data_IF_806860116333
#
_entry.id   IF_806860116333
#
_cell.length_a   1.000
_cell.length_b   1.000
_cell.length_c   1.000
_cell.angle_alpha   90.00
_cell.angle_beta   90.00
_cell.angle_gamma   90.00
#
_symmetry.space_group_name_H-M   'P 1'
#
loop_
_entity.id
_entity.type
_entity.pdbx_description
1 polymer ?
#
# COMPACT_ATOMS: atom_id res chain seq x y z
N UNK A 1 -31.90 -3.14 -3.88
CA UNK A 1 -31.17 -2.00 -3.47
C UNK A 1 -30.18 -2.14 -1.78
N UNK A 2 -28.64 -1.58 -2.44
CA UNK A 2 -27.87 -2.04 -1.18
C UNK A 2 -28.36 -0.93 0.10
N UNK A 3 -28.34 -1.80 1.36
CA UNK A 3 -28.54 -1.45 2.61
C UNK A 3 -27.33 -1.80 3.31
N UNK A 4 -27.52 -1.59 4.79
CA UNK A 4 -26.41 -1.48 5.90
C UNK A 4 -26.94 -3.21 6.02
N UNK A 5 -28.17 -3.73 6.27
CA UNK A 5 -28.07 -4.77 6.36
C UNK A 5 -27.39 -6.11 5.29
N UNK A 6 -27.45 -5.57 4.11
CA UNK A 6 -27.20 -6.50 3.05
C UNK A 6 -25.31 -6.68 3.13
N UNK A 7 -24.51 -5.35 3.67
CA UNK A 7 -23.44 -5.39 3.71
C UNK A 7 -22.87 -6.06 5.14
N UNK A 8 -23.38 -6.24 6.04
CA UNK A 8 -23.25 -6.89 7.66
C UNK A 8 -23.05 -8.56 6.99
N UNK A 9 -24.42 -8.61 6.78
CA UNK A 9 -24.54 -9.80 6.10
C UNK A 9 -23.60 -10.73 5.39
N UNK A 10 -22.89 -9.97 4.30
CA UNK A 10 -22.12 -10.27 3.44
C UNK A 10 -20.68 -10.36 4.26
N UNK A 11 -20.69 -9.13 5.30
CA UNK A 11 -19.45 -9.15 6.18
C UNK A 11 -19.31 -10.94 6.91
N UNK A 12 -20.72 -10.93 7.23
CA UNK A 12 -21.00 -11.84 8.68
C UNK A 12 -20.55 -13.60 7.88
N UNK A 13 -21.20 -13.60 6.42
CA UNK A 13 -20.65 -14.87 6.04
C UNK A 13 -19.21 -15.33 5.59
N UNK A 14 -18.48 -14.18 5.66
CA UNK A 14 -16.87 -14.09 5.81
C UNK A 14 -16.09 -14.28 7.05
N UNK A 15 -17.74 -14.48 8.06
CA UNK A 15 -16.90 -14.48 9.96
C UNK A 15 -16.45 -13.46 10.07
N UNK A 16 -16.73 -12.43 9.58
CA UNK A 16 -16.49 -10.68 10.29
C UNK A 16 -17.50 -10.16 10.77
N UNK A 17 -17.50 -9.73 12.11
CA UNK A 17 -18.61 -9.05 12.80
C UNK A 17 -17.72 -7.51 12.63
N UNK A 18 -18.29 -6.72 11.81
CA UNK A 18 -18.20 -5.38 11.73
C UNK A 18 -18.16 -4.31 12.85
N UNK A 19 -16.67 -4.14 13.63
CA UNK A 19 -16.86 -2.95 15.28
C UNK A 19 -17.74 -1.46 14.76
N UNK A 20 -17.61 -0.82 15.87
CA UNK A 20 -18.49 0.53 15.72
C UNK A 20 -17.90 1.34 14.10
N UNK A 21 -16.50 1.89 14.05
CA UNK A 21 -15.68 2.42 12.95
C UNK A 21 -16.64 1.87 11.50
N UNK A 22 -16.48 0.32 11.57
CA UNK A 22 -16.70 -0.51 10.51
C UNK A 22 -18.18 -0.14 9.98
N UNK A 23 -19.06 -0.32 10.69
CA UNK A 23 -20.96 0.11 11.45
C UNK A 23 -21.05 1.78 10.60
N UNK A 24 -19.87 2.60 11.20
CA UNK A 24 -20.33 4.16 10.94
C UNK A 24 -19.46 4.06 9.13
N UNK A 25 -18.72 3.66 8.66
CA UNK A 25 -18.04 3.19 7.22
C UNK A 25 -19.40 2.43 6.19
N UNK A 26 -19.68 1.44 7.09
CA UNK A 26 -21.09 0.67 6.23
C UNK A 26 -22.30 1.60 5.80
N UNK A 27 -22.99 2.49 7.16
CA UNK A 27 -23.88 3.28 7.01
C UNK A 27 -23.49 4.23 6.05
N UNK A 28 -22.34 5.35 6.04
CA UNK A 28 -21.84 5.83 5.19
C UNK A 28 -21.91 5.32 3.68
N UNK A 29 -20.76 4.52 3.25
CA UNK A 29 -21.00 4.18 1.92
C UNK A 29 -22.29 3.44 1.25
N UNK A 30 -23.37 2.93 2.26
CA UNK A 30 -24.79 2.71 1.77
C UNK A 30 -25.91 3.93 1.58
N UNK A 31 -25.42 5.02 2.29
CA UNK A 31 -25.89 5.91 2.39
C UNK A 31 -25.54 7.11 0.78
N UNK A 32 -24.22 7.14 0.21
CA UNK A 32 -23.34 7.32 -1.09
C UNK A 32 -24.20 6.53 -2.08
N UNK A 33 -24.60 5.05 -1.49
CA UNK A 33 -24.55 4.64 -2.95
C UNK A 33 -26.56 3.92 -2.74
N UNK A 34 -27.35 4.89 -1.88
CA UNK A 34 -28.40 4.90 -2.60
C UNK A 34 -28.82 5.87 -3.52
N UNK A 35 -29.65 5.21 -4.61
CA UNK A 35 -30.43 5.88 -5.62
C UNK A 35 -31.11 7.18 -5.07
N UNK A 36 -30.39 8.21 -5.70
CA UNK A 36 -30.98 9.73 -5.91
C UNK A 36 -32.48 9.58 -5.39
N UNK A 37 -33.26 9.70 -4.22
CA UNK A 37 -34.92 10.03 -5.04
C UNK A 37 -34.79 11.34 -5.20
N UNK A 38 -35.47 11.55 -5.95
CA UNK A 38 -35.67 13.50 -6.65
C UNK A 38 -35.64 14.35 -5.83
N UNK A 39 -35.49 14.15 -4.11
CA UNK A 39 -35.46 15.33 -3.68
C UNK A 39 -34.53 14.68 -2.22
N UNK A 40 -33.59 14.26 -2.22
CA UNK A 40 -32.39 13.66 -1.47
C UNK A 40 -31.18 13.56 -1.93
N UNK A 41 -30.84 15.31 -1.75
CA UNK A 41 -29.27 14.95 -2.30
C UNK A 41 -28.23 14.45 -1.08
N UNK A 42 -27.84 13.38 -1.28
CA UNK A 42 -26.67 12.79 -0.18
C UNK A 42 -25.81 14.16 -0.39
N UNK A 43 -25.29 14.59 0.96
CA UNK A 43 -24.39 15.65 1.80
C UNK A 43 -23.51 15.85 1.05
N UNK A 44 -22.85 14.30 0.58
CA UNK A 44 -21.43 13.43 0.50
C UNK A 44 -21.25 13.48 -0.77
N UNK A 45 -20.60 13.39 -2.09
CA UNK A 45 -19.85 12.48 -2.99
C UNK A 45 -19.09 11.54 -2.71
N UNK A 46 -18.79 11.43 -1.39
CA UNK A 46 -17.55 10.44 -1.43
C UNK A 46 -17.73 10.33 0.05
N UNK A 47 -16.88 8.60 0.22
CA UNK A 47 -16.44 8.54 1.62
C UNK A 47 -14.47 8.25 1.71
N UNK A 48 -13.82 8.93 2.37
CA UNK A 48 -13.17 8.71 2.74
C UNK A 48 -12.54 7.85 3.94
N UNK A 49 -11.73 6.84 4.30
CA UNK A 49 -11.99 5.84 4.86
C UNK A 49 -9.97 5.91 5.55
N UNK A 50 -9.31 6.44 6.51
CA UNK A 50 -8.31 6.54 6.70
C UNK A 50 -7.88 5.75 8.11
N UNK A 51 -6.62 5.69 8.49
CA UNK A 51 -6.25 4.75 9.90
C UNK A 51 -5.07 4.27 9.25
N UNK A 52 -4.66 3.16 10.29
CA UNK A 52 -3.56 2.29 10.22
C UNK A 52 -3.75 0.80 9.26
N UNK A 53 -2.93 0.42 9.09
CA UNK A 53 -2.86 -1.20 7.62
C UNK A 53 -3.74 -2.03 9.29
N UNK A 54 -4.42 -2.55 8.36
CA UNK A 54 -4.78 -4.06 8.92
C UNK A 54 -6.10 -3.55 9.89
N UNK A 55 -6.51 -2.31 9.76
CA UNK A 55 -7.73 -1.94 10.73
C UNK A 55 -9.17 -2.04 9.85
N UNK A 56 -9.16 -2.76 8.79
CA UNK A 56 -10.24 -3.36 8.12
C UNK A 56 -11.10 -2.25 7.19
N UNK A 57 -10.34 -1.63 6.55
CA UNK A 57 -11.23 -0.50 5.84
C UNK A 57 -10.68 -0.74 4.75
N UNK A 58 -10.11 -1.69 3.78
CA UNK A 58 -10.07 -1.62 2.60
C UNK A 58 -11.08 -2.79 2.45
N UNK A 59 -11.30 -4.35 3.63
CA UNK A 59 -12.41 -5.00 3.97
C UNK A 59 -14.01 -4.41 3.36
N UNK A 60 -14.49 -3.35 4.46
CA UNK A 60 -15.22 -3.17 4.67
C UNK A 60 -15.39 -2.19 2.80
N UNK A 61 -14.91 -1.08 1.91
CA UNK A 61 -14.84 -0.71 1.22
C UNK A 61 -14.90 -1.78 0.06
N UNK A 62 -14.14 -2.80 -0.17
CA UNK A 62 -14.17 -4.08 -1.04
C UNK A 62 -15.58 -4.78 -1.10
N UNK A 63 -16.11 -4.75 -0.34
CA UNK A 63 -17.77 -5.66 0.13
C UNK A 63 -18.04 -4.66 -0.54
N UNK A 64 -18.68 -3.48 -0.10
CA UNK A 64 -19.58 -2.48 -0.71
C UNK A 64 -18.89 -2.44 -2.08
N UNK A 65 -17.99 -2.30 -2.36
CA UNK A 65 -17.52 -1.74 -4.11
C UNK A 65 -18.05 -3.12 -4.85
N UNK A 66 -17.71 -4.62 -4.65
CA UNK A 66 -18.36 -6.16 -4.74
C UNK A 66 -19.81 -5.22 -4.99
N UNK A 67 -20.70 -5.26 -4.15
CA UNK A 67 -22.64 -5.58 -3.84
C UNK A 67 -22.79 -4.22 -4.77
N UNK A 68 -21.69 -3.04 -5.11
CA UNK A 68 -23.19 -2.37 -5.66
C UNK A 68 -22.52 -2.36 -7.34
N UNK A 69 -24.00 -2.49 -7.58
CA UNK A 69 -24.68 -2.07 -9.00
C UNK A 69 -25.00 -1.19 -9.53
N UNK A 70 -23.51 -1.05 -10.15
CA UNK A 70 -23.25 0.20 -10.83
C UNK A 70 -22.50 0.59 -12.15
N UNK A 71 -22.05 1.17 -12.51
CA UNK A 71 -20.66 1.61 -13.41
C UNK A 71 -19.65 1.83 -13.05
N UNK A 72 -18.50 0.76 -12.20
CA UNK A 72 -17.86 1.03 -11.10
C UNK A 72 -16.27 0.55 -12.16
N UNK A 73 -15.59 1.85 -11.19
CA UNK A 73 -14.00 1.58 -11.36
C UNK A 73 -13.20 0.94 -10.80
N UNK A 74 -12.30 1.11 -10.05
CA UNK A 74 -11.02 0.37 -8.96
C UNK A 74 -9.84 -0.28 -9.56
N UNK A 75 -8.94 1.29 -8.81
CA UNK A 75 -7.46 0.92 -8.88
C UNK A 75 -6.59 1.48 -7.54
N UNK A 76 -5.55 1.02 -8.25
CA UNK A 76 -4.44 1.77 -7.14
C UNK A 76 -4.41 3.33 -7.00
N UNK A 77 -4.05 4.16 -6.28
CA UNK A 77 -3.62 5.28 -6.76
C UNK A 77 -2.40 5.19 -7.66
N UNK A 78 -2.00 4.89 -7.36
CA UNK A 78 -0.45 5.05 -8.12
C UNK A 78 -0.47 4.52 -9.96
N UNK A 79 -1.60 3.41 -10.16
CA UNK A 79 -1.85 3.00 -11.47
C UNK A 79 -2.52 3.98 -11.91
N UNK A 80 -3.43 4.44 -11.55
CA UNK A 80 -4.25 5.63 -11.71
C UNK A 80 -3.48 6.72 -12.22
N UNK A 81 -2.22 7.33 -11.68
CA UNK A 81 -1.31 8.39 -12.16
C UNK A 81 -0.47 8.41 -12.74
N UNK A 82 -0.12 6.65 -13.18
CA UNK A 82 0.73 6.44 -14.06
C UNK A 82 -0.43 6.58 -15.71
N UNK A 83 -1.18 5.92 -15.45
CA UNK A 83 -2.23 5.95 -16.52
C UNK A 83 -2.70 7.55 -16.96
N UNK A 84 -2.89 8.58 -16.04
CA UNK A 84 -3.07 9.99 -16.06
C UNK A 84 -1.98 10.54 -17.17
N UNK A 85 -1.28 9.84 -16.27
CA UNK A 85 0.37 10.24 -16.93
C UNK A 85 0.65 10.32 -18.29
N UNK A 86 0.27 9.09 -18.40
CA UNK A 86 0.29 8.16 -20.09
C UNK A 86 -0.50 8.68 -20.79
N UNK A 87 -1.90 9.42 -20.57
CA UNK A 87 -3.23 9.91 -21.47
C UNK A 87 -2.75 11.07 -21.42
N UNK A 88 -1.98 12.37 -20.82
CA UNK A 88 -2.13 13.56 -20.40
C UNK A 88 -0.68 14.08 -22.12
N UNK A 89 0.25 12.88 -21.82
CA UNK A 89 1.63 12.95 -22.93
C UNK A 89 0.76 12.71 -24.03
N UNK A 90 -0.47 12.23 -24.84
CA UNK A 90 -0.98 11.47 -25.62
C UNK A 90 -2.08 13.04 -26.05
N UNK A 91 -2.50 13.66 -25.05
CA UNK A 91 -3.57 14.41 -25.30
C UNK A 91 -3.27 15.77 -25.97
N UNK A 92 -3.98 16.52 -27.36
CA UNK A 92 -3.71 17.98 -28.10
C UNK A 92 -3.46 18.92 -26.99
N UNK A 93 -2.46 19.76 -27.47
CA UNK A 93 -2.21 20.54 -26.65
C UNK A 93 -3.52 21.48 -26.44
N UNK A 94 -3.75 22.45 -25.88
CA UNK A 94 -4.96 23.02 -25.06
C UNK A 94 -5.18 23.79 -23.61
N UNK A 95 -5.67 24.42 -23.51
CA UNK A 95 -5.81 25.22 -22.17
C UNK A 95 -6.33 24.32 -21.12
N UNK A 96 -7.17 23.59 -20.86
CA UNK A 96 -7.60 22.05 -19.71
C UNK A 96 -7.26 21.12 -20.40
N UNK A 97 -6.27 20.41 -20.75
CA UNK A 97 -5.56 19.45 -21.12
C UNK A 97 -5.91 18.64 -19.62
N UNK A 98 -5.95 18.23 -19.04
CA UNK A 98 -6.20 17.97 -17.74
C UNK A 98 -7.31 17.54 -17.48
N UNK A 99 -8.12 18.58 -17.10
CA UNK A 99 -9.61 18.30 -17.45
C UNK A 99 -10.29 17.73 -18.52
N UNK A 100 -10.18 17.91 -19.96
CA UNK A 100 -10.48 16.82 -20.85
C UNK A 100 -9.68 15.76 -20.24
N UNK A 101 -8.97 14.93 -20.20
CA UNK A 101 -7.95 14.06 -19.78
C UNK A 101 -9.19 12.89 -18.98
N UNK A 102 -9.45 13.95 -17.75
CA UNK A 102 -9.87 13.45 -16.49
C UNK A 102 -11.55 13.12 -16.90
N UNK A 103 -12.58 14.01 -17.75
CA UNK A 103 -13.61 13.69 -18.32
C UNK A 103 -13.70 12.60 -19.28
N UNK A 104 -12.87 12.34 -19.86
CA UNK A 104 -13.06 10.92 -20.91
C UNK A 104 -12.21 9.83 -20.28
N UNK A 105 -11.46 10.12 -19.09
CA UNK A 105 -11.33 8.71 -18.28
C UNK A 105 -12.82 8.72 -17.43
N UNK A 106 -13.28 9.38 -16.86
CA UNK A 106 -14.66 9.37 -15.97
C UNK A 106 -15.61 8.77 -17.17
N UNK A 107 -15.96 8.92 -18.24
CA UNK A 107 -17.06 8.71 -19.01
C UNK A 107 -17.61 7.59 -18.76
N UNK A 108 -18.77 7.27 -18.12
CA UNK A 108 -19.58 6.32 -17.75
C UNK A 108 -18.89 5.76 -16.74
N UNK A 109 -18.07 6.40 -15.73
CA UNK A 109 -17.76 5.84 -14.42
C UNK A 109 -19.15 6.39 -13.37
N UNK A 110 -19.65 5.79 -13.10
CA UNK A 110 -20.69 5.98 -11.36
C UNK A 110 -19.77 6.33 -10.28
N UNK A 111 -19.51 5.14 -10.27
CA UNK A 111 -18.45 4.77 -9.26
C UNK A 111 -17.21 5.06 -8.77
N UNK A 112 -16.24 5.34 -8.10
CA UNK A 112 -14.81 5.44 -8.57
C UNK A 112 -14.09 4.80 -7.23
N UNK A 113 -13.54 4.36 -6.88
CA UNK A 113 -12.47 3.28 -5.76
C UNK A 113 -11.48 3.49 -6.03
N UNK A 114 -10.75 4.07 -5.02
CA UNK A 114 -9.09 4.14 -5.03
C UNK A 114 -8.70 3.83 -3.61
N UNK A 115 -7.71 2.76 -4.08
CA UNK A 115 -7.10 2.20 -2.85
C UNK A 115 -6.12 2.97 -2.66
N UNK A 116 -5.46 2.66 -1.05
CA UNK A 116 -3.87 3.62 -1.02
C UNK A 116 -3.63 4.73 -1.30
N UNK A 117 -4.67 5.51 -1.18
CA UNK A 117 -5.11 6.99 -1.57
C UNK A 117 -4.05 7.82 -1.01
N UNK A 118 -3.18 8.45 -1.41
CA UNK A 118 -1.53 9.14 -0.86
C UNK A 118 -1.17 9.68 -1.78
N UNK A 119 -0.66 10.90 -1.39
CA UNK A 119 -0.05 12.10 -2.22
C UNK A 119 1.00 12.66 -1.66
N UNK A 120 2.22 11.81 -2.40
CA UNK A 120 3.38 12.74 -1.90
C UNK A 120 4.41 13.86 -2.74
N UNK A 121 4.17 14.16 -3.96
CA UNK A 121 4.93 15.09 -4.57
C UNK A 121 3.61 16.02 -5.09
N UNK A 122 4.53 17.04 -5.27
CA UNK A 122 3.49 18.42 -6.24
C UNK A 122 2.90 18.02 -7.74
N UNK A 123 3.40 17.43 -8.20
CA UNK A 123 3.28 17.18 -9.30
C UNK A 123 1.61 16.28 -9.35
N UNK A 124 2.17 15.45 -8.59
CA UNK A 124 0.83 14.36 -8.45
C UNK A 124 -0.73 15.09 -7.83
N UNK A 125 -0.24 15.92 -6.56
CA UNK A 125 -1.26 16.55 -5.60
C UNK A 125 -1.73 17.85 -7.15
N UNK A 126 -1.04 18.43 -7.77
CA UNK A 126 -1.57 19.12 -8.42
C UNK A 126 -3.04 18.25 -9.59
N UNK A 127 -1.91 17.31 -9.92
CA UNK A 127 -3.08 16.01 -10.89
C UNK A 127 -4.19 15.82 -10.18
N UNK A 128 -4.50 15.29 -8.90
CA UNK A 128 -4.90 15.28 -8.18
C UNK A 128 -6.42 15.77 -7.92
N UNK A 129 -5.78 17.46 -7.24
CA UNK A 129 -6.69 18.63 -7.49
C UNK A 129 -8.02 18.62 -8.57
N UNK A 130 -6.83 18.81 -9.88
CA UNK A 130 -8.06 19.23 -10.80
C UNK A 130 -9.00 17.74 -11.40
N UNK A 131 -8.08 16.57 -11.39
CA UNK A 131 -9.07 15.55 -11.09
C UNK A 131 -10.52 15.40 -10.82
N UNK A 132 -10.50 15.28 -8.81
CA UNK A 132 -11.25 16.06 -8.24
C UNK A 132 -12.40 16.50 -8.38
N UNK A 133 -11.94 18.03 -8.70
CA UNK A 133 -12.46 18.81 -9.39
C UNK A 133 -13.58 18.18 -10.33
N UNK A 134 -13.02 17.45 -11.36
CA UNK A 134 -13.87 17.27 -12.48
C UNK A 134 -14.83 16.06 -12.09
N UNK A 135 -14.49 15.36 -11.26
CA UNK A 135 -15.08 13.54 -10.74
C UNK A 135 -16.27 14.12 -9.94
N UNK A 136 -16.11 15.71 -8.97
CA UNK A 136 -17.54 16.03 -8.55
C UNK A 136 -18.38 16.95 -9.24
N UNK A 137 -17.77 17.23 -10.05
CA UNK A 137 -18.35 18.48 -11.20
C UNK A 137 -19.43 17.34 -11.84
N UNK A 138 -18.81 16.21 -12.45
CA UNK A 138 -19.72 15.13 -13.07
C UNK A 138 -20.48 14.46 -12.31
N UNK A 139 -20.60 14.42 -10.73
CA UNK A 139 -21.43 13.85 -9.87
C UNK A 139 -20.72 12.53 -10.12
N UNK A 140 -19.47 12.26 -9.68
CA UNK A 140 -19.08 10.69 -9.81
C UNK A 140 -19.00 10.25 -8.43
N UNK A 141 -19.56 9.32 -7.62
CA UNK A 141 -19.18 8.69 -6.90
C UNK A 141 -17.76 8.44 -5.69
N UNK A 142 -17.40 8.46 -5.08
CA UNK A 142 -15.83 8.23 -4.46
C UNK A 142 -15.30 7.70 -3.61
N UNK A 143 -15.20 6.25 -3.58
CA UNK A 143 -14.71 5.81 -1.87
C UNK A 143 -13.16 6.11 -2.18
N UNK A 144 -12.60 6.62 -1.10
CA UNK A 144 -11.51 6.28 -0.96
C UNK A 144 -10.88 5.69 0.45
N UNK A 145 -10.06 5.32 -0.22
CA UNK A 145 -8.96 4.30 1.54
C UNK A 145 -7.25 4.97 1.55
N UNK A 146 -7.29 5.23 2.60
CA UNK A 146 -5.79 5.44 2.72
C UNK A 146 -5.11 5.02 4.42
N UNK A 147 -3.88 5.68 4.47
CA UNK A 147 -3.17 5.51 5.59
C UNK A 147 -3.02 6.50 6.45
N UNK A 148 -3.66 7.59 5.72
CA UNK A 148 -3.06 9.23 6.16
C UNK A 148 -4.43 10.09 6.41
N UNK A 149 -4.27 10.42 7.27
CA UNK A 149 -5.48 11.66 7.25
C UNK A 149 -5.21 12.45 6.30
N UNK A 150 -6.37 13.17 5.77
CA UNK A 150 -6.51 14.05 4.34
C UNK A 150 -5.47 15.15 4.81
N UNK A 151 -5.46 15.88 5.88
CA UNK A 151 -4.52 16.96 7.06
C UNK A 151 -2.91 16.54 6.56
N UNK A 152 -2.95 15.00 5.96
CA UNK A 152 -1.46 14.67 6.40
C UNK A 152 -0.57 14.26 4.89
N UNK A 153 -1.87 14.40 4.02
CA UNK A 153 -1.54 14.43 2.53
C UNK A 153 -0.39 15.14 2.06
N UNK A 154 0.14 14.89 0.93
CA UNK A 154 1.31 15.69 1.14
C UNK A 154 1.91 16.69 2.04
N UNK A 155 2.47 16.20 3.25
CA UNK A 155 3.38 16.74 4.44
C UNK A 155 4.42 17.60 4.48
N UNK A 156 5.32 17.81 3.11
CA UNK A 156 6.03 18.49 3.17
C UNK A 156 6.04 19.94 2.83
N UNK A 157 6.66 20.61 3.95
CA UNK A 157 5.68 22.27 4.55
C UNK A 157 6.34 23.06 3.04
N UNK A 158 6.94 22.74 2.49
CA UNK A 158 7.25 23.94 0.84
C UNK A 158 6.14 23.57 0.32
N UNK A 159 5.05 22.68 0.32
CA UNK A 159 4.26 22.21 -0.73
C UNK A 159 2.75 22.25 -0.05
N UNK A 160 3.16 21.61 1.30
CA UNK A 160 1.34 21.78 1.61
C UNK A 160 0.26 22.89 1.55
N UNK A 161 0.73 24.17 1.69
CA UNK A 161 -0.09 24.90 1.34
C UNK A 161 -0.85 24.87 0.02
N UNK A 162 -0.25 24.56 -1.06
CA UNK A 162 -0.84 24.50 -2.41
C UNK A 162 -1.52 23.45 -2.31
N UNK A 163 -1.57 22.32 -1.71
CA UNK A 163 -2.93 21.27 -1.48
C UNK A 163 -3.63 21.64 -0.51
N UNK A 164 -3.59 22.31 0.28
CA UNK A 164 -4.70 22.93 0.90
C UNK A 164 -6.04 22.92 0.66
N UNK A 165 -6.10 23.11 -0.65
CA UNK A 165 -7.46 23.58 -1.19
C UNK A 165 -8.02 22.31 -1.59
N UNK A 166 -7.14 21.17 -2.04
CA UNK A 166 -7.73 19.98 -2.52
C UNK A 166 -7.98 19.13 -0.89
N UNK A 167 -7.30 19.51 -0.40
CA UNK A 167 -7.70 19.02 1.32
C UNK A 167 -9.17 19.41 1.73
N UNK A 168 -9.25 21.09 1.16
CA UNK A 168 -10.59 21.61 1.54
C UNK A 168 -12.61 20.91 1.07
N UNK A 169 -11.65 20.38 -0.39
CA UNK A 169 -12.29 19.75 -1.25
C UNK A 169 -13.03 18.45 -0.76
N UNK A 170 -11.76 17.69 -0.12
CA UNK A 170 -12.04 16.47 0.93
C UNK A 170 -13.12 16.54 1.91
N UNK A 171 -13.01 17.58 2.49
CA UNK A 171 -13.48 17.80 3.91
C UNK A 171 -14.63 18.14 3.48
N UNK A 172 -15.60 19.12 2.47
CA UNK A 172 -16.69 19.35 1.79
C UNK A 172 -16.99 18.27 1.15
N UNK A 173 -16.96 17.65 0.34
CA UNK A 173 -17.22 16.20 -0.60
C UNK A 173 -17.08 14.95 -0.07
N UNK A 174 -16.71 15.08 1.40
CA UNK A 174 -16.31 13.38 1.46
C UNK A 174 -17.18 13.36 2.46
N UNK A 175 -17.46 12.00 3.53
CA UNK A 175 -17.29 11.90 4.93
C UNK A 175 -16.30 11.24 5.42
N UNK A 176 -15.02 11.74 6.26
CA UNK A 176 -14.30 11.50 6.16
C UNK A 176 -14.20 10.46 7.64
N UNK A 177 -13.64 9.43 8.03
CA UNK A 177 -13.91 8.30 8.80
C UNK A 177 -12.49 8.13 9.26
N UNK A 178 -12.68 8.01 10.71
CA UNK A 178 -11.04 7.66 11.12
C UNK A 178 -11.37 5.88 11.04
N UNK A 179 -10.32 5.00 10.98
CA UNK A 179 -10.96 3.85 11.67
C UNK A 179 -9.56 3.27 13.05
N UNK A 180 -9.72 3.59 14.17
CA UNK A 180 -8.69 4.01 14.92
C UNK A 180 -9.15 2.42 16.00
N UNK A 181 -9.73 1.27 15.17
CA UNK A 181 -9.84 0.72 16.68
C UNK A 181 -9.04 -0.54 16.82
N UNK A 182 -8.46 -0.95 17.98
CA UNK A 182 -8.02 -1.59 18.50
C UNK A 182 -7.05 -2.97 18.12
N UNK A 183 -8.74 -3.47 17.11
CA UNK A 183 -8.31 -5.30 16.91
C UNK A 183 -7.76 -4.53 15.14
N UNK A 184 -6.34 -5.73 15.19
CA UNK A 184 -5.82 -6.06 13.69
C UNK A 184 -7.40 -7.54 13.06
N UNK A 185 -7.97 -6.78 12.11
CA UNK A 185 -8.19 -7.48 12.01
C UNK A 185 -8.30 -8.69 10.47
N UNK A 186 -6.30 -8.62 10.15
CA UNK A 186 -6.10 -9.57 9.68
C UNK A 186 -5.93 -11.07 9.74
N UNK A 187 -5.76 -11.09 11.41
CA UNK A 187 -5.65 -12.45 12.03
C UNK A 187 -7.04 -13.27 12.50
N UNK A 188 -8.19 -13.13 11.53
CA UNK A 188 -9.34 -13.48 11.62
C UNK A 188 -10.13 -13.90 10.39
N UNK A 189 -9.48 -15.20 10.30
CA UNK A 189 -10.10 -16.40 9.17
C UNK A 189 -9.86 -16.32 7.71
N UNK A 190 -9.19 -17.03 7.33
CA UNK A 190 -8.96 -17.47 5.72
C UNK A 190 -7.43 -16.89 5.28
N UNK A 191 -6.89 -17.76 4.53
CA UNK A 191 -4.74 -17.37 4.57
C UNK A 191 -4.98 -16.50 3.88
N UNK A 192 -4.43 -14.75 4.90
CA UNK A 192 -4.09 -14.21 4.78
C UNK A 192 -2.57 -14.38 4.25
N UNK A 193 -2.12 -13.07 3.30
CA UNK A 193 -0.86 -13.12 2.70
C UNK A 193 0.37 -12.76 4.37
N UNK A 194 1.13 -13.43 4.63
CA UNK A 194 1.70 -13.26 5.42
C UNK A 194 2.14 -11.72 6.09
N UNK A 195 2.06 -11.32 7.51
CA UNK A 195 2.11 -9.84 7.47
C UNK A 195 4.00 -9.77 7.02
N UNK A 196 4.23 -9.14 6.50
CA UNK A 196 5.86 -8.57 5.46
C UNK A 196 6.78 -7.69 6.41
N UNK A 197 6.56 -6.90 7.54
CA UNK A 197 6.65 -5.74 8.69
C UNK A 197 6.09 -6.44 9.44
N UNK A 198 6.93 -6.64 10.82
CA UNK A 198 7.07 -7.12 11.71
C UNK A 198 7.19 -6.05 12.89
N UNK A 199 7.00 -5.63 13.94
CA UNK A 199 7.41 -5.04 15.38
C UNK A 199 6.42 -5.33 16.44
N UNK A 200 7.49 -5.04 17.57
CA UNK A 200 8.54 -4.81 18.52
C UNK A 200 9.71 -6.21 17.41
N UNK A 201 10.92 -5.75 18.25
CA UNK A 201 11.89 -6.97 17.73
C UNK A 201 12.04 -7.81 19.10
N UNK A 202 11.19 -8.69 19.01
CA UNK A 202 11.00 -9.73 20.38
C UNK A 202 11.16 -11.13 20.11
N UNK A 203 10.81 -12.15 20.58
CA UNK A 203 11.20 -13.28 20.55
C UNK A 203 9.93 -14.14 19.44
N UNK A 204 8.62 -13.27 19.50
CA UNK A 204 7.60 -13.64 18.59
C UNK A 204 7.64 -13.15 17.43
N UNK A 205 8.40 -12.13 16.97
CA UNK A 205 8.73 -11.71 16.00
C UNK A 205 9.96 -12.50 15.42
N UNK A 206 10.96 -12.56 15.92
CA UNK A 206 11.78 -13.70 15.43
C UNK A 206 11.24 -15.42 15.34
N UNK A 207 10.26 -15.67 15.64
CA UNK A 207 9.17 -16.54 15.34
C UNK A 207 8.59 -16.69 13.83
N UNK A 208 8.40 -15.62 13.92
CA UNK A 208 7.21 -15.18 12.87
C UNK A 208 8.09 -14.98 11.56
N UNK A 209 9.34 -14.43 11.92
CA UNK A 209 10.27 -14.73 10.25
C UNK A 209 10.86 -15.63 10.05
N UNK A 210 10.86 -16.89 11.21
CA UNK A 210 11.28 -18.09 11.09
C UNK A 210 10.05 -19.04 9.94
N UNK A 211 8.98 -18.78 11.25
CA UNK A 211 7.65 -19.66 9.96
C UNK A 211 7.36 -18.68 8.73
N UNK A 212 7.85 -17.67 8.45
CA UNK A 212 8.16 -16.99 6.76
C UNK A 212 9.17 -17.49 5.83
N UNK A 213 10.16 -17.88 7.02
CA UNK A 213 11.74 -18.48 5.87
C UNK A 213 11.27 -20.09 5.41
N UNK A 214 10.71 -20.50 6.75
CA UNK A 214 10.20 -22.08 6.47
C UNK A 214 8.57 -22.15 5.35
N UNK A 215 8.35 -21.48 5.14
CA UNK A 215 7.16 -21.50 3.96
C UNK A 215 7.09 -21.47 2.81
N UNK A 216 8.47 -20.80 2.81
CA UNK A 216 9.03 -21.37 1.58
C UNK A 216 10.52 -21.64 0.95
N UNK A 217 10.72 -22.08 1.60
CA UNK A 217 12.35 -23.20 1.89
C UNK A 217 12.02 -24.49 2.67
N UNK A 218 12.08 -25.27 1.64
CA UNK A 218 11.68 -26.87 2.67
C UNK A 218 12.42 -27.30 3.04
N UNK A 219 13.61 -27.03 2.62
CA UNK A 219 15.23 -27.28 3.41
C UNK A 219 16.04 -26.08 3.50
N UNK A 220 15.96 -25.23 3.81
CA UNK A 220 16.77 -23.67 4.58
C UNK A 220 17.02 -24.45 5.49
N UNK A 221 18.61 -24.26 5.72
CA UNK A 221 19.67 -24.35 7.29
C UNK A 221 19.17 -22.80 7.32
N UNK A 222 19.02 -23.07 8.94
CA UNK A 222 18.72 -21.71 9.62
C UNK A 222 19.95 -21.38 10.37
N UNK A 223 21.58 -21.57 9.65
CA UNK A 223 22.76 -21.39 10.20
C UNK A 223 23.13 -20.60 9.62
N UNK A 224 24.24 -19.34 9.73
CA UNK A 224 24.69 -18.29 9.69
C UNK A 224 25.66 -18.35 8.55
N UNK A 225 25.82 -18.15 7.20
CA UNK A 225 26.16 -18.57 5.91
C UNK A 225 26.92 -16.99 5.82
N UNK A 226 28.35 -17.50 4.79
CA UNK A 226 29.07 -16.51 4.20
C UNK A 226 28.60 -16.56 3.14
N UNK A 227 28.33 -15.94 2.59
CA UNK A 227 28.17 -15.51 1.07
C UNK A 227 28.56 -14.22 0.32
N UNK A 228 28.95 -13.83 -0.97
CA UNK A 228 29.54 -12.62 -1.28
C UNK A 228 28.23 -12.04 -2.22
N UNK A 229 28.27 -10.85 -2.08
CA UNK A 229 27.31 -10.10 -2.62
C UNK A 229 28.06 -8.92 -3.94
N UNK A 230 27.91 -9.22 -5.01
CA UNK A 230 29.02 -8.03 -6.01
C UNK A 230 30.47 -8.48 -5.61
N UNK A 231 31.16 -9.24 -4.93
CA UNK A 231 32.59 -9.69 -4.91
C UNK A 231 32.82 -8.96 -3.29
N UNK A 232 31.35 -8.64 -2.55
CA UNK A 232 31.85 -8.51 -1.07
C UNK A 232 31.29 -9.09 -0.15
N UNK A 233 31.89 -9.20 1.24
CA UNK A 233 31.58 -10.65 2.03
C UNK A 233 30.43 -10.32 2.61
N UNK A 234 29.17 -11.06 3.00
CA UNK A 234 27.74 -10.89 3.48
C UNK A 234 27.50 -12.02 4.51
N UNK A 235 26.95 -11.90 5.78
CA UNK A 235 26.54 -12.80 6.77
C UNK A 235 25.55 -12.84 6.78
N UNK A 236 24.95 -14.11 6.57
CA UNK A 236 23.27 -14.01 6.42
C UNK A 236 23.10 -15.05 7.55
N UNK A 237 21.88 -14.68 8.07
CA UNK A 237 21.10 -15.57 8.91
C UNK A 237 21.22 -17.12 8.27
N UNK A 238 20.18 -17.22 7.38
CA UNK A 238 19.58 -18.10 6.57
C UNK A 238 19.83 -18.15 5.13
N UNK A 239 20.16 -18.94 4.06
CA UNK A 239 20.23 -18.79 2.87
C UNK A 239 19.25 -19.93 2.60
N UNK A 240 18.34 -19.95 1.78
CA UNK A 240 17.84 -20.39 1.05
C UNK A 240 17.38 -20.35 -0.87
N UNK A 241 16.73 -21.13 -1.42
CA UNK A 241 16.74 -20.78 -2.89
C UNK A 241 15.83 -20.09 -3.63
N UNK A 242 14.89 -19.36 -2.57
CA UNK A 242 13.68 -18.37 -2.95
C UNK A 242 14.40 -16.95 -2.02
N UNK A 243 14.47 -17.10 -0.52
CA UNK A 243 15.05 -16.57 -0.17
C UNK A 243 16.16 -16.43 0.97
N UNK A 244 16.51 -15.09 0.91
CA UNK A 244 17.79 -13.90 1.77
C UNK A 244 17.58 -13.69 2.87
N UNK A 245 17.29 -14.29 4.07
CA UNK A 245 17.43 -13.59 5.69
C UNK A 245 18.82 -13.27 5.67
N UNK A 246 18.97 -12.10 6.42
CA UNK A 246 20.43 -11.05 6.65
C UNK A 246 19.85 -9.99 7.95
N UNK A 247 20.53 -10.06 8.72
CA UNK A 247 20.63 -8.33 9.66
C UNK A 247 21.02 -6.77 8.86
N UNK A 248 19.86 -5.85 9.07
CA UNK A 248 20.16 -5.10 8.74
C UNK A 248 21.40 -4.37 8.63
N UNK A 249 22.38 -4.80 9.84
CA UNK A 249 23.92 -4.28 10.12
C UNK A 249 24.79 -4.96 8.73
N UNK A 250 24.21 -5.96 8.57
CA UNK A 250 24.96 -6.88 7.30
C UNK A 250 24.85 -5.87 6.05
N UNK A 251 23.46 -5.41 5.97
CA UNK A 251 22.93 -5.53 4.50
C UNK A 251 23.10 -3.82 4.65
N UNK A 252 22.71 -2.68 5.41
CA UNK A 252 22.76 -1.27 4.98
C UNK A 252 23.94 -0.42 6.31
N UNK A 253 24.33 -1.36 7.31
CA UNK A 253 25.12 -0.29 8.59
C UNK A 253 26.51 -0.48 7.61
N UNK A 254 26.69 -1.76 7.25
CA UNK A 254 27.79 -2.16 6.45
C UNK A 254 28.11 -1.75 4.88
N UNK A 255 29.62 -0.93 5.09
CA UNK A 255 29.29 -0.31 3.25
C UNK A 255 29.08 -1.16 2.61
N UNK A 256 28.20 -0.50 1.78
CA UNK A 256 27.29 -1.50 0.63
C UNK A 256 27.17 -0.70 -0.58
N UNK A 257 27.34 -0.82 -1.93
CA UNK A 257 26.78 -0.28 -2.92
C UNK A 257 25.57 -0.68 -3.99
N UNK A 258 24.64 0.06 -4.47
CA UNK A 258 23.95 -0.29 -5.35
C UNK A 258 23.70 -1.52 -6.42
N UNK A 259 25.15 -1.86 -7.03
CA UNK A 259 25.46 -2.77 -7.04
C UNK A 259 25.46 -4.42 -6.15
N UNK A 260 25.49 -4.42 -4.88
CA UNK A 260 25.21 -5.21 -3.94
C UNK A 260 23.60 -5.87 -3.82
N UNK A 261 23.18 -4.71 -3.82
CA UNK A 261 21.83 -5.09 -3.94
C UNK A 261 20.89 -5.90 -5.43
N UNK A 262 21.80 -4.92 -6.24
CA UNK A 262 21.21 -5.38 -7.59
C UNK A 262 21.53 -7.44 -7.71
N UNK A 263 22.79 -7.71 -7.04
CA UNK A 263 23.41 -8.82 -7.36
C UNK A 263 22.34 -9.95 -6.62
N UNK A 264 21.73 -9.45 -5.02
CA UNK A 264 20.91 -9.83 -4.09
C UNK A 264 19.04 -10.04 -4.61
N UNK A 265 18.96 -9.13 -5.37
CA UNK A 265 17.95 -8.90 -6.30
C UNK A 265 17.52 -9.96 -7.64
N UNK A 266 19.14 -10.44 -8.11
CA UNK A 266 19.12 -11.30 -9.30
C UNK A 266 18.94 -12.88 -8.91
N UNK A 267 19.42 -13.10 -7.50
CA UNK A 267 19.81 -14.46 -7.02
C UNK A 267 18.85 -14.97 -6.11
N UNK A 268 18.04 -13.64 -5.66
CA UNK A 268 16.93 -14.32 -4.39
C UNK A 268 15.21 -13.56 -5.01
N UNK A 269 14.10 -14.39 -4.91
CA UNK A 269 12.96 -13.73 -4.94
C UNK A 269 12.56 -13.14 -4.10
N UNK A 270 13.10 -12.87 -2.84
CA UNK A 270 12.81 -12.26 -1.68
C UNK A 270 13.83 -12.01 -0.51
N UNK A 271 14.03 -11.45 0.54
CA UNK A 271 14.67 -10.77 1.02
C UNK A 271 14.21 -10.69 2.79
N UNK A 272 14.58 -11.05 3.78
CA UNK A 272 14.14 -11.29 4.86
C UNK A 272 15.15 -10.07 5.48
N UNK A 273 14.48 -8.79 5.78
CA UNK A 273 15.86 -7.86 6.45
C UNK A 273 15.28 -7.62 8.00
N UNK A 274 16.19 -8.44 8.65
CA UNK A 274 16.14 -8.50 10.21
C UNK A 274 16.72 -7.27 11.21
N UNK A 275 16.42 -7.27 12.22
CA UNK A 275 17.09 -6.58 13.24
C UNK A 275 17.26 -4.67 12.83
N UNK A 276 15.97 -4.12 12.42
CA UNK A 276 15.90 -2.61 12.07
C UNK A 276 16.09 -1.87 12.83
N UNK A 277 17.30 -1.20 13.37
CA UNK A 277 16.88 -0.12 14.49
C UNK A 277 16.93 0.90 14.26
N UNK A 278 15.85 1.92 14.85
CA UNK A 278 15.66 3.19 14.42
C UNK A 278 16.78 4.02 14.31
N UNK A 279 17.93 3.63 15.58
CA UNK A 279 18.63 4.58 15.77
C UNK A 279 19.74 4.64 14.46
N UNK A 280 19.67 3.72 13.66
CA UNK A 280 20.59 3.20 12.41
C UNK A 280 20.61 4.08 11.22
N UNK A 281 18.46 4.14 11.38
CA UNK A 281 18.10 5.26 10.22
C UNK A 281 18.49 6.50 10.53
N UNK A 282 18.79 7.18 11.50
CA UNK A 282 19.18 8.61 11.98
C UNK A 282 20.24 8.85 11.13
N UNK A 283 21.23 7.70 10.38
CA UNK A 283 22.56 7.81 10.02
C UNK A 283 21.89 8.11 8.47
N UNK A 284 22.56 9.55 7.59
CA UNK A 284 21.96 9.41 5.88
C UNK A 284 22.80 8.80 5.19
N UNK A 285 23.32 8.37 5.26
CA UNK A 285 24.40 6.78 4.60
C UNK A 285 23.49 5.72 5.35
N UNK A 286 23.16 5.47 5.99
CA UNK A 286 22.50 3.77 6.29
C UNK A 286 21.34 4.07 5.46
N UNK A 287 20.70 5.46 5.94
CA UNK A 287 18.81 5.54 5.27
C UNK A 287 19.61 5.55 4.14
N UNK A 288 19.87 6.16 3.26
CA UNK A 288 20.32 5.73 1.65
C UNK A 288 20.48 4.47 1.02
N UNK A 289 21.01 3.94 1.99
CA UNK A 289 21.55 1.98 1.78
C UNK A 289 19.95 1.76 1.07
N UNK A 290 19.10 1.71 2.78
CA UNK A 290 17.98 1.18 2.54
C UNK A 290 16.62 1.68 1.79
N UNK A 291 17.03 3.51 1.16
CA UNK A 291 16.13 3.45 -0.15
C UNK A 291 16.44 2.58 -1.29
N UNK A 292 18.06 2.46 -1.43
CA UNK A 292 18.19 1.80 -2.69
C UNK A 292 17.68 0.29 -2.56
N UNK A 293 18.05 -0.47 -1.76
CA UNK A 293 17.55 -1.77 -1.28
C UNK A 293 16.02 -1.92 -1.57
N UNK A 294 15.10 -1.06 -1.16
CA UNK A 294 13.81 -1.12 -1.14
C UNK A 294 13.34 -0.51 -2.58
N UNK A 295 14.25 0.31 -3.30
CA UNK A 295 14.11 1.00 -4.96
C UNK A 295 14.07 -0.48 -5.72
N UNK A 296 15.39 -0.77 -5.73
CA UNK A 296 15.58 -2.38 -6.25
C UNK A 296 14.89 -3.14 -6.12
N UNK A 297 14.80 -3.93 -4.89
CA UNK A 297 13.38 -5.01 -4.51
C UNK A 297 11.86 -4.84 -5.13
N UNK A 298 11.96 -3.50 -4.95
CA UNK A 298 10.31 -2.95 -5.63
C UNK A 298 10.45 -3.37 -7.35
N UNK A 299 11.47 -2.65 -7.76
CA UNK A 299 11.74 -2.15 -9.62
C UNK A 299 11.75 -3.82 -9.97
N UNK A 300 11.74 -4.93 -9.55
CA UNK A 300 12.50 -6.07 -9.34
C UNK A 300 11.59 -7.14 -9.28
N UNK A 301 10.32 -6.80 -8.77
CA UNK A 301 9.12 -7.39 -8.21
C UNK A 301 9.56 -8.04 -7.24
N UNK A 302 10.57 -8.10 -6.15
CA UNK A 302 11.04 -9.19 -4.76
C UNK A 302 10.28 -8.71 -4.01
N UNK A 303 10.09 -9.97 -3.27
CA UNK A 303 9.32 -9.73 -1.75
C UNK A 303 10.49 -9.04 -1.12
N UNK A 304 9.69 -8.55 0.21
CA UNK A 304 10.80 -7.82 1.67
C UNK A 304 9.86 -8.45 2.29
N UNK A 305 10.70 -8.67 3.53
CA UNK A 305 9.97 -8.94 4.57
C UNK A 305 11.18 -8.04 5.80
N UNK A 306 10.47 -7.49 6.63
CA UNK A 306 11.01 -6.29 7.43
C UNK A 306 10.89 -6.41 9.25
N UNK A 307 11.72 -7.27 10.05
CA UNK A 307 11.87 -7.05 11.48
C UNK A 307 12.69 -5.79 11.78
N UNK A 308 11.40 -4.75 12.66
CA UNK A 308 12.27 -3.40 13.42
C UNK A 308 11.74 -3.02 14.49
N UNK A 309 12.54 -2.39 15.24
CA UNK A 309 12.22 -2.00 16.71
C UNK A 309 10.95 -1.22 17.02
N UNK A 310 10.17 0.12 16.19
CA UNK A 310 9.21 0.34 15.67
C UNK A 310 8.67 -0.06 14.68
N UNK A 311 7.13 0.15 14.49
CA UNK A 311 6.36 0.10 12.79
C UNK A 311 7.55 0.94 11.84
N UNK A 312 8.07 0.37 10.75
CA UNK A 312 9.03 0.76 10.17
C UNK A 312 8.71 2.26 9.28
N UNK A 313 6.85 2.15 9.20
CA UNK A 313 6.60 3.67 8.77
C UNK A 313 6.73 4.68 10.22
N UNK A 314 6.77 4.59 10.80
CA UNK A 314 6.72 5.37 12.04
C UNK A 314 7.78 5.60 12.04
N UNK A 315 9.17 4.55 12.36
CA UNK A 315 10.10 5.16 12.09
C UNK A 315 11.07 5.88 10.87
N UNK A 316 10.38 5.78 9.63
CA UNK A 316 10.72 6.24 8.72
C UNK A 316 10.29 7.78 8.43
N UNK A 317 8.86 8.04 8.97
CA UNK A 317 8.07 9.25 8.99
C UNK A 317 8.57 10.12 9.88
N UNK A 318 9.53 9.94 11.08
CA UNK A 318 9.76 10.93 12.22
C UNK A 318 11.43 11.45 11.50
N UNK A 319 11.75 11.09 10.48
CA UNK A 319 13.43 11.71 10.14
C UNK A 319 12.83 12.84 9.71
N UNK A 320 14.21 14.02 9.98
CA UNK A 320 14.12 15.00 9.02
C UNK A 320 14.78 15.25 7.82
N UNK A 321 14.55 15.47 6.63
CA UNK A 321 14.77 15.75 5.83
C UNK A 321 14.29 14.55 4.48
N UNK A 322 12.72 14.40 4.82
CA UNK A 322 12.30 12.92 4.12
C UNK A 322 12.16 12.87 2.80
N UNK A 323 12.16 13.99 1.80
CA UNK A 323 11.72 14.22 0.53
C UNK A 323 12.04 13.48 0.11
N UNK A 324 13.33 12.50 -0.06
CA UNK A 324 13.40 11.21 -0.85
C UNK A 324 12.98 10.02 0.03
N UNK A 325 12.34 9.90 1.31
CA UNK A 325 11.85 8.84 2.33
C UNK A 325 10.06 8.70 1.73
N UNK A 326 9.60 10.17 1.41
CA UNK A 326 8.05 9.85 0.78
C UNK A 326 7.90 8.65 -0.43
N UNK A 327 8.70 8.65 -1.62
CA UNK A 327 8.45 7.35 -2.41
C UNK A 327 8.88 6.08 -1.75
N UNK A 328 9.70 6.04 -0.20
CA UNK A 328 10.39 4.55 -0.03
C UNK A 328 9.11 4.22 0.26
N UNK A 329 8.44 5.15 1.66
CA UNK A 329 7.23 5.17 2.10
C UNK A 329 6.23 4.47 1.12
N UNK A 330 5.86 5.30 0.35
CA UNK A 330 5.07 4.90 -0.72
C UNK A 330 4.89 3.01 -1.17
N UNK A 331 6.43 2.72 -1.36
CA UNK A 331 6.91 1.68 -2.38
C UNK A 331 6.35 0.60 -1.20
N UNK A 332 7.06 0.94 0.38
CA UNK A 332 6.86 -0.20 1.49
C UNK A 332 5.10 -0.08 1.57
N UNK A 333 4.31 0.62 1.63
CA UNK A 333 3.15 0.51 1.76
C UNK A 333 2.62 -0.32 0.76
N UNK A 334 2.73 0.00 -0.23
CA UNK A 334 2.63 -0.96 -1.99
C UNK A 334 2.87 -2.53 -1.55
N UNK A 335 4.66 -2.38 -1.32
CA UNK A 335 4.77 -3.88 -0.54
C UNK A 335 4.25 -5.04 -0.13
N UNK A 336 3.27 -4.40 1.01
CA UNK A 336 2.60 -4.44 1.65
C UNK A 336 0.99 -5.23 1.33
N UNK A 337 0.60 -4.30 0.06
CA UNK A 337 -0.72 -4.72 -0.36
C UNK A 337 -0.93 -6.11 -0.64
N UNK A 338 -2.39 -6.19 -0.59
CA UNK A 338 -2.76 -7.26 -1.67
C UNK A 338 -2.25 -7.98 -3.41
N UNK A 339 -2.60 -6.55 -3.20
CA UNK A 339 -2.22 -6.54 -4.85
C UNK A 339 -0.89 -6.37 -5.36
N UNK A 340 0.17 -6.49 -4.58
CA UNK A 340 1.51 -6.57 -4.87
C UNK A 340 2.04 -8.00 -4.90
N UNK A 341 1.69 -8.47 -6.28
CA UNK A 341 2.08 -9.24 -7.22
C UNK A 341 4.14 -9.29 -6.93
N UNK A 342 4.47 -10.40 -6.18
CA UNK A 342 5.94 -10.28 -6.64
C UNK A 342 6.46 -11.64 -6.99
N UNK A 343 7.97 -12.13 -7.35
CA UNK A 343 8.42 -13.36 -7.83
C UNK A 343 8.35 -14.40 -6.70
N UNK A 344 8.06 -14.40 -5.29
CA UNK A 344 7.48 -15.19 -4.47
C UNK A 344 6.28 -15.53 -4.41
N UNK A 345 5.09 -14.91 -4.32
CA UNK A 345 3.88 -15.52 -4.60
C UNK A 345 3.76 -16.01 -5.84
N UNK A 346 4.13 -15.55 -7.12
CA UNK A 346 4.11 -15.85 -8.27
C UNK A 346 4.63 -17.56 -8.47
N UNK A 347 5.80 -18.02 -7.48
CA UNK A 347 6.47 -18.93 -7.73
C UNK A 347 5.45 -19.97 -7.06
N UNK A 348 4.54 -19.48 -5.96
CA UNK A 348 3.66 -20.53 -5.17
C UNK A 348 2.44 -20.68 -5.80
N UNK A 349 2.09 -19.90 -7.10
CA UNK A 349 0.76 -20.02 -7.92
C UNK A 349 1.06 -20.93 -8.81
N UNK A 350 2.09 -21.37 -9.02
CA UNK A 350 2.66 -22.14 -10.46
C UNK A 350 2.61 -23.69 -9.65
N UNK A 351 1.36 -24.70 -10.00
CA UNK A 351 1.42 -25.58 -9.75
C UNK A 351 2.59 -26.83 -10.45
N UNK A 352 3.34 -27.23 -9.00
CA UNK A 352 4.32 -28.13 -9.24
C UNK A 352 4.28 -28.82 -11.21
N UNK A 353 5.13 -28.36 -12.41
CA UNK A 353 4.85 -29.26 -13.53
C UNK A 353 5.53 -30.49 -13.10
N UNK A 354 4.86 -31.78 -13.23
CA UNK A 354 5.23 -32.87 -12.66
C UNK A 354 6.17 -33.14 -13.79
N UNK A 355 7.46 -33.43 -13.15
CA UNK A 355 8.64 -33.82 -14.14
C UNK A 355 8.32 -35.37 -14.55
N UNK A 356 7.71 -35.11 -15.81
CA UNK A 356 7.68 -37.04 -16.33
C UNK A 356 7.65 -36.12 -17.84
N UNK A 357 8.56 -36.08 -18.51
CA UNK A 357 8.63 -36.27 -20.12
C UNK A 357 10.63 -35.88 -20.20
N UNK A 358 10.95 -37.00 -20.32
CA UNK A 358 11.67 -36.89 -20.57
C UNK A 358 12.92 -38.29 -20.60
#
# INVERSE_FOLDING_TARGET
MLDEALIENSLAARGIVADARQRESIAALAELLRPAARDFHSRYQGVYCHGLPGRGKSLVVDTVFELADCRKRRLHFHEFLREMNRRLVNEPRGDDRLGSVSKQWLDGVELLCFDEFHVHDIADAFLMGRFLDTAIALGTRIMLTSNYAPEHLLSDPEFHERFLPTIGQIRQHFRVIHFDGARDYRFGGQAHPSPRFFSPLDAATGDALRDVFLRYESSGALDATKLSAAGRPLIARAVGAALLWADFEALCVASRSHLDYLDLAERWRGLIVDNVRTEWLTKSHTLQRLVWLVDILYDRKRALFIASDQPIHAALGGLEGAHDLSRTLSRLAEMQSRGYRNALDDAMDRPAQTADER
#
